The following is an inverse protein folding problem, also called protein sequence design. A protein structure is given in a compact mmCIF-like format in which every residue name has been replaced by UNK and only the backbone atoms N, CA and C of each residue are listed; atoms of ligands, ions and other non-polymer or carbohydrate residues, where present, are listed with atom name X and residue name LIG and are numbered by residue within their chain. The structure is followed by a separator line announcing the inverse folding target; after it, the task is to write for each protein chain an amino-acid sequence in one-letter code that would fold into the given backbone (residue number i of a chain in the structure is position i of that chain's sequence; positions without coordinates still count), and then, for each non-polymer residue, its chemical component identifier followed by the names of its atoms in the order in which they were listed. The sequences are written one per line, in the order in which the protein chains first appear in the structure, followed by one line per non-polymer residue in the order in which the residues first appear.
data_IF_874444755413
#
_entry.id   IF_874444755413
#
_cell.length_a   1.000
_cell.length_b   1.000
_cell.length_c   1.000
_cell.angle_alpha   90.00
_cell.angle_beta   90.00
_cell.angle_gamma   90.00
#
_symmetry.space_group_name_H-M   'P 1'
#
loop_
_entity.id
_entity.type
_entity.pdbx_description
1 polymer ?
#
# COMPACT_ATOMS: atom_id res chain seq x y z
N UNK A 1 14.08 5.09 -12.02
CA UNK A 1 12.66 5.32 -11.89
C UNK A 1 11.71 5.98 -11.47
N UNK A 2 12.36 7.44 -11.01
CA UNK A 2 11.97 8.41 -10.50
C UNK A 2 11.43 9.47 -11.48
N UNK A 3 11.49 9.45 -12.41
CA UNK A 3 10.38 10.22 -13.91
C UNK A 3 8.94 9.68 -13.62
N UNK A 4 8.61 8.83 -13.34
CA UNK A 4 7.38 7.65 -12.75
C UNK A 4 6.74 7.92 -11.50
N UNK A 5 6.96 8.56 -10.48
CA UNK A 5 6.54 8.85 -9.35
C UNK A 5 6.40 10.24 -9.06
N UNK A 6 7.18 11.08 -9.46
CA UNK A 6 6.48 12.48 -8.76
C UNK A 6 6.55 12.77 -7.44
N UNK A 7 7.89 12.24 -6.67
CA UNK A 7 7.83 11.92 -5.07
C UNK A 7 9.41 13.30 -5.34
N UNK A 8 8.70 14.49 -5.08
CA UNK A 8 9.52 15.36 -4.04
C UNK A 8 10.02 15.14 -3.00
N UNK A 9 10.18 13.80 -2.43
CA UNK A 9 10.08 13.91 -1.47
C UNK A 9 11.08 14.86 -0.01
N UNK A 10 10.67 15.76 0.44
CA UNK A 10 11.75 17.00 1.42
C UNK A 10 11.50 18.20 0.62
N UNK A 11 10.90 19.42 0.72
CA UNK A 11 11.61 20.65 0.88
C UNK A 11 13.24 19.93 0.89
N UNK A 12 14.10 19.99 0.10
CA UNK A 12 16.19 19.94 0.81
C UNK A 12 15.76 21.07 1.96
N UNK A 13 15.68 21.07 2.33
CA UNK A 13 16.69 21.96 3.29
C UNK A 13 17.94 21.83 2.60
N UNK A 14 18.37 22.83 1.85
CA UNK A 14 20.26 23.37 1.88
C UNK A 14 20.25 22.83 3.00
N UNK A 15 20.70 21.55 3.44
CA UNK A 15 21.75 22.28 4.78
C UNK A 15 23.13 21.56 4.03
N UNK A 16 23.15 22.81 4.86
CA UNK A 16 24.90 23.22 4.16
C UNK A 16 25.87 22.06 4.31
N UNK A 17 26.55 21.86 4.28
CA UNK A 17 27.28 20.78 3.97
C UNK A 17 28.14 20.97 5.98
N UNK A 18 28.00 21.41 6.41
CA UNK A 18 28.47 22.14 7.67
C UNK A 18 27.57 21.79 8.46
N UNK A 19 26.62 21.21 8.65
CA UNK A 19 25.31 20.93 9.08
C UNK A 19 26.16 19.25 10.45
N UNK A 20 25.91 19.54 11.10
CA UNK A 20 26.50 17.67 11.97
C UNK A 20 25.23 16.88 12.36
N UNK A 21 24.02 17.47 11.09
CA UNK A 21 23.21 15.77 10.79
C UNK A 21 22.97 15.71 9.32
N UNK A 22 24.00 16.83 8.09
CA UNK A 22 24.02 16.29 7.31
C UNK A 22 24.69 14.33 7.16
N UNK A 23 25.41 14.20 7.57
CA UNK A 23 25.16 12.89 7.42
C UNK A 23 24.56 11.63 7.68
N UNK A 24 23.88 12.03 8.73
CA UNK A 24 22.76 10.95 9.45
C UNK A 24 21.79 11.41 7.77
N UNK A 25 21.76 12.50 7.17
CA UNK A 25 20.07 12.76 6.66
C UNK A 25 20.86 11.83 5.02
N UNK A 26 22.42 12.36 4.35
CA UNK A 26 22.46 11.00 3.62
C UNK A 26 22.72 9.84 3.89
N UNK A 27 22.87 9.09 4.69
CA UNK A 27 23.22 8.04 4.83
C UNK A 27 21.02 7.46 4.43
N UNK A 28 20.49 7.97 5.39
CA UNK A 28 19.11 7.79 5.74
C UNK A 28 18.01 7.99 4.00
N UNK A 29 18.79 9.02 3.14
CA UNK A 29 18.06 8.80 1.71
C UNK A 29 19.42 8.04 0.71
N UNK A 30 20.18 7.39 1.06
CA UNK A 30 20.86 6.27 1.00
C UNK A 30 20.43 5.05 0.91
N UNK A 31 19.39 4.93 2.32
CA UNK A 31 18.86 3.67 2.68
C UNK A 31 17.31 3.31 2.03
N UNK A 32 16.55 4.50 1.34
CA UNK A 32 15.74 4.95 1.02
C UNK A 32 15.99 4.61 -0.90
N UNK A 33 17.27 4.29 -1.56
CA UNK A 33 17.17 4.60 -2.89
C UNK A 33 17.25 3.08 -3.60
N UNK A 34 16.02 2.53 -4.49
CA UNK A 34 15.53 1.87 -4.94
C UNK A 34 17.13 1.07 -5.62
N UNK A 35 17.87 1.45 -5.90
CA UNK A 35 19.46 0.82 -6.17
C UNK A 35 20.42 0.78 -5.27
N UNK A 36 20.02 0.85 -3.99
CA UNK A 36 20.71 0.35 -3.25
C UNK A 36 20.43 -1.33 -2.89
N UNK A 37 19.19 -1.51 -3.12
CA UNK A 37 18.96 -3.06 -3.44
C UNK A 37 19.84 -3.63 -3.90
N UNK A 38 19.94 -3.00 -5.56
CA UNK A 38 20.91 -3.66 -6.57
C UNK A 38 22.36 -3.98 -6.19
N UNK A 39 22.71 -3.12 -5.61
CA UNK A 39 23.87 -3.39 -4.42
C UNK A 39 23.73 -4.37 -3.57
N UNK A 40 23.24 -4.33 -2.56
CA UNK A 40 23.09 -5.13 -1.60
C UNK A 40 22.77 -6.53 -2.57
N UNK A 41 22.01 -6.76 -3.85
CA UNK A 41 21.49 -7.78 -4.13
C UNK A 41 22.92 -8.05 -5.24
N UNK A 42 23.58 -7.85 -5.23
CA UNK A 42 25.16 -7.47 -5.73
C UNK A 42 26.28 -8.43 -4.64
N UNK A 43 26.16 -7.90 -3.22
CA UNK A 43 26.92 -7.80 -2.72
C UNK A 43 26.61 -9.56 -1.85
N UNK A 44 25.19 -9.99 -2.09
CA UNK A 44 24.63 -11.00 -1.32
C UNK A 44 24.97 -12.04 -2.47
N UNK A 45 24.66 -11.48 -3.90
CA UNK A 45 25.19 -12.74 -4.84
C UNK A 45 26.85 -13.18 -4.57
N UNK A 46 27.36 -11.92 -4.56
CA UNK A 46 28.79 -12.21 -4.36
C UNK A 46 29.21 -12.98 -3.06
N UNK A 47 28.61 -12.94 -2.06
CA UNK A 47 28.72 -13.69 -0.68
C UNK A 47 28.59 -14.99 -0.70
N UNK A 48 27.41 -15.50 -1.79
CA UNK A 48 26.65 -16.77 -1.33
C UNK A 48 26.56 -17.68 -2.97
N UNK A 49 27.37 -17.17 -4.02
CA UNK A 49 27.66 -17.49 -5.19
C UNK A 49 29.24 -17.81 -5.50
N UNK A 50 29.75 -18.93 -5.83
CA UNK A 50 31.03 -18.97 -6.14
C UNK A 50 31.20 -18.35 -7.97
N UNK A 51 31.67 -17.44 -7.52
CA UNK A 51 32.04 -16.27 -8.44
C UNK A 51 33.55 -17.48 -9.19
N UNK A 52 33.14 -17.83 -10.30
CA UNK A 52 34.35 -17.98 -11.52
C UNK A 52 35.42 -17.33 -11.70
N UNK A 53 36.88 -17.42 -11.27
CA UNK A 53 37.99 -16.75 -11.45
C UNK A 53 38.26 -16.19 -12.42
N UNK A 54 37.52 -16.62 -13.60
CA UNK A 54 37.42 -16.67 -14.74
C UNK A 54 36.37 -14.95 -15.54
N UNK A 55 35.83 -14.82 -14.32
CA UNK A 55 35.09 -13.11 -14.94
C UNK A 55 33.53 -13.56 -15.52
N UNK A 56 33.62 -14.92 -15.25
CA UNK A 56 32.04 -15.61 -15.95
C UNK A 56 30.65 -14.91 -14.97
N UNK A 57 29.68 -15.29 -15.29
CA UNK A 57 28.41 -14.52 -14.66
C UNK A 57 28.85 -15.41 -13.57
N UNK A 58 27.54 -15.43 -12.38
CA UNK A 58 27.82 -16.49 -11.33
C UNK A 58 26.71 -17.67 -11.73
N UNK A 59 26.69 -18.98 -11.77
CA UNK A 59 25.97 -19.70 -11.76
C UNK A 59 25.58 -20.23 -10.49
N UNK A 60 24.20 -19.13 -10.91
CA UNK A 60 22.88 -19.50 -9.60
C UNK A 60 22.10 -20.84 -9.82
N UNK A 61 22.67 -21.86 -8.67
CA UNK A 61 21.78 -22.95 -8.32
C UNK A 61 20.00 -22.42 -9.05
N UNK A 62 19.96 -23.92 -9.35
CA UNK A 62 18.23 -23.89 -9.82
C UNK A 62 17.14 -23.36 -9.25
N UNK A 63 17.61 -24.30 -7.97
CA UNK A 63 16.94 -24.42 -6.89
C UNK A 63 16.43 -22.32 -6.18
N UNK A 64 17.11 -21.33 -6.70
CA UNK A 64 17.43 -20.47 -6.15
C UNK A 64 16.69 -19.29 -7.11
N UNK A 65 17.13 -19.56 -8.89
CA UNK A 65 16.68 -18.97 -9.51
C UNK A 65 14.70 -19.52 -9.50
N UNK A 66 14.44 -20.65 -9.38
CA UNK A 66 12.81 -21.00 -8.93
C UNK A 66 12.47 -20.40 -7.60
N UNK A 67 13.30 -20.16 -6.96
CA UNK A 67 12.42 -19.58 -5.86
C UNK A 67 12.17 -18.02 -5.94
N UNK A 68 12.92 -17.62 -6.44
CA UNK A 68 13.17 -15.93 -7.28
C UNK A 68 11.61 -16.31 -7.92
N UNK A 69 11.49 -17.03 -9.30
CA UNK A 69 10.70 -16.25 -10.15
C UNK A 69 9.48 -16.91 -9.35
N UNK A 70 9.26 -17.78 -8.77
CA UNK A 70 8.01 -18.26 -7.56
C UNK A 70 7.68 -16.87 -6.64
N UNK A 71 8.51 -16.19 -6.28
CA UNK A 71 8.22 -14.86 -5.21
C UNK A 71 7.48 -13.50 -5.90
N UNK A 72 8.49 -13.68 -7.58
CA UNK A 72 8.10 -12.48 -8.88
C UNK A 72 6.33 -12.77 -8.71
N UNK A 73 6.00 -14.24 -9.07
CA UNK A 73 4.53 -15.01 -9.38
C UNK A 73 3.90 -14.53 -8.08
N UNK A 74 4.23 -14.61 -7.09
CA UNK A 74 3.64 -14.30 -5.98
C UNK A 74 2.85 -12.82 -5.76
N UNK A 75 3.89 -12.14 -6.12
CA UNK A 75 4.03 -10.62 -5.92
C UNK A 75 3.04 -9.92 -7.26
N UNK A 76 2.99 -10.56 -8.17
CA UNK A 76 2.09 -10.09 -9.52
C UNK A 76 1.14 -10.44 -9.05
N UNK A 77 0.64 -11.83 -8.49
CA UNK A 77 -0.59 -12.14 -8.00
C UNK A 77 -1.71 -11.58 -6.63
N UNK A 78 -0.55 -11.40 -5.98
CA UNK A 78 -1.12 -10.23 -4.82
C UNK A 78 -1.82 -8.97 -5.28
N UNK A 79 -0.57 -8.62 -6.08
CA UNK A 79 -1.27 -7.01 -6.98
C UNK A 79 -2.77 -7.37 -7.11
N UNK A 80 -2.33 -8.30 -8.23
CA UNK A 80 -4.17 -8.77 -9.05
C UNK A 80 -5.22 -8.89 -8.78
N UNK A 81 -4.67 -9.72 -7.64
CA UNK A 81 -5.66 -9.45 -6.07
C UNK A 81 -6.01 -8.53 -5.65
N UNK A 82 -4.93 -7.41 -5.30
CA UNK A 82 -5.81 -6.44 -4.86
C UNK A 82 -6.66 -5.20 -5.65
N UNK A 83 -6.39 -5.35 -6.50
CA UNK A 83 -6.83 -4.61 -8.17
C UNK A 83 -8.17 -5.10 -8.02
N UNK A 84 -8.48 -6.37 -7.52
CA UNK A 84 -9.81 -6.84 -7.55
C UNK A 84 -11.19 -5.81 -6.93
N UNK A 85 -11.59 -5.20 -7.99
CA UNK A 85 -13.01 -4.01 -7.26
C UNK A 85 -13.84 -4.84 -5.96
N UNK A 86 -14.25 -6.07 -6.04
CA UNK A 86 -14.93 -6.35 -4.41
C UNK A 86 -14.30 -6.41 -3.27
N UNK A 87 -12.73 -6.17 -3.29
CA UNK A 87 -12.06 -6.29 -2.15
C UNK A 87 -11.94 -4.65 -2.10
N UNK A 88 -11.80 -3.90 -2.84
CA UNK A 88 -11.69 -2.36 -2.59
C UNK A 88 -13.10 -1.52 -3.84
N UNK A 89 -14.32 -2.27 -3.23
CA UNK A 89 -15.34 -1.12 -4.05
C UNK A 89 -15.16 0.06 -3.83
N UNK A 90 -15.35 0.73 -5.16
CA UNK A 90 -15.58 2.40 -5.57
C UNK A 90 -16.37 3.06 -4.57
N UNK A 91 -16.38 4.26 -3.64
CA UNK A 91 -17.18 4.98 -3.25
C UNK A 91 -17.89 6.03 -3.91
N UNK A 92 -18.80 5.86 -4.41
CA UNK A 92 -19.62 6.78 -5.26
C UNK A 92 -19.25 8.43 -4.61
N UNK A 93 -18.95 9.41 -5.49
CA UNK A 93 -18.72 10.82 -5.27
C UNK A 93 -19.93 11.66 -4.76
N UNK A 94 -19.98 12.38 -3.85
CA UNK A 94 -20.96 12.99 -3.10
C UNK A 94 -20.74 13.90 -2.90
N UNK A 95 -21.85 15.30 -3.50
CA UNK A 95 -22.11 16.45 -3.29
C UNK A 95 -20.95 16.97 -2.22
N UNK A 96 -20.84 16.52 -0.72
CA UNK A 96 -19.67 16.88 0.01
C UNK A 96 -18.65 16.46 -0.29
N UNK A 97 -18.10 15.24 -0.50
CA UNK A 97 -16.82 14.51 -0.82
C UNK A 97 -16.38 14.34 -2.51
N UNK A 98 -16.21 15.03 -2.83
CA UNK A 98 -15.27 14.68 -3.99
C UNK A 98 -14.06 14.10 -3.52
N UNK A 99 -13.47 12.93 -5.09
CA UNK A 99 -12.12 12.52 -4.91
C UNK A 99 -11.36 12.98 -5.68
N UNK A 100 -10.00 13.64 -5.04
CA UNK A 100 -8.79 14.05 -5.72
C UNK A 100 -8.59 13.28 -6.76
N UNK A 101 -8.36 14.07 -8.66
CA UNK A 101 -8.22 12.82 -9.55
C UNK A 101 -6.63 12.75 -9.37
N UNK A 102 -5.92 13.58 -9.06
CA UNK A 102 -4.36 13.18 -8.71
C UNK A 102 -3.95 12.38 -7.30
N UNK A 103 -3.29 11.23 -7.71
CA UNK A 103 -2.09 10.14 -6.88
C UNK A 103 -1.76 11.41 -5.46
N UNK A 104 -1.48 12.80 -5.69
CA UNK A 104 -0.53 13.34 -4.98
C UNK A 104 -1.42 14.76 -4.71
N UNK A 105 -1.60 14.72 -3.17
CA UNK A 105 -2.59 16.38 -3.15
C UNK A 105 -1.70 17.35 -2.14
N UNK A 106 -0.96 18.18 -2.43
CA UNK A 106 0.05 19.21 -2.10
C UNK A 106 -0.92 20.00 -1.38
N UNK A 107 -0.72 20.41 -0.24
CA UNK A 107 -1.52 21.82 0.62
C UNK A 107 -0.30 22.31 1.01
N UNK A 108 -0.31 24.04 0.74
CA UNK A 108 0.52 24.60 1.05
C UNK A 108 -0.47 25.78 1.54
N UNK A 109 0.20 26.16 2.60
CA UNK A 109 -0.15 27.08 3.61
C UNK A 109 0.86 28.35 4.35
N UNK A 110 0.74 29.62 4.20
CA UNK A 110 1.23 30.48 4.48
C UNK A 110 1.91 30.21 6.55
N UNK A 111 3.68 30.25 6.09
CA UNK A 111 3.91 30.19 7.56
C UNK A 111 4.05 28.57 7.83
N UNK A 112 3.85 27.59 7.46
CA UNK A 112 3.85 25.93 7.32
C UNK A 112 4.69 25.39 6.55
N UNK A 113 5.21 24.46 6.62
CA UNK A 113 5.80 23.46 5.53
C UNK A 113 4.52 22.76 4.77
N UNK A 114 5.05 23.05 3.37
CA UNK A 114 3.83 21.80 2.65
C UNK A 114 3.50 20.93 3.16
N UNK A 115 2.42 20.51 2.90
CA UNK A 115 2.46 18.84 3.51
C UNK A 115 1.36 18.01 2.25
N UNK A 116 1.75 16.67 1.63
CA UNK A 116 1.63 16.44 0.63
C UNK A 116 1.05 14.81 0.78
N UNK A 117 -0.32 14.52 0.34
CA UNK A 117 -1.05 13.36 0.36
C UNK A 117 -0.82 12.45 -0.40
N UNK A 118 -0.10 11.44 -0.35
CA UNK A 118 0.02 10.73 -1.03
C UNK A 118 -1.30 9.27 -1.33
N UNK A 119 -1.79 9.02 -1.97
CA UNK A 119 -2.88 8.04 -2.61
C UNK A 119 -2.13 6.80 -2.19
N UNK A 120 -2.15 6.21 -1.43
CA UNK A 120 -1.30 4.13 -1.40
C UNK A 120 -2.21 3.21 -1.88
N UNK A 121 -3.54 3.88 -2.15
CA UNK A 121 -4.77 3.00 -2.23
C UNK A 121 -4.06 1.81 -1.73
N UNK A 122 -4.19 0.25 -1.94
CA UNK A 122 -4.82 -1.19 -1.58
C UNK A 122 -3.38 -2.19 -0.98
N UNK A 123 -2.16 -1.01 -1.65
CA UNK A 123 -0.54 -1.26 -1.62
C UNK A 123 -0.34 -2.14 -0.17
N UNK A 124 -0.77 -1.16 1.06
CA UNK A 124 -0.60 -1.95 2.12
C UNK A 124 -1.53 -2.84 3.27
N UNK A 125 -2.69 -3.49 2.14
CA UNK A 125 -4.00 -4.16 2.53
C UNK A 125 -3.85 -5.44 2.38
N UNK A 126 -3.57 -6.34 3.81
CA UNK A 126 -4.01 -7.57 3.86
C UNK A 126 -5.20 -8.07 3.19
N UNK A 127 -5.14 -8.54 2.34
CA UNK A 127 -6.33 -9.51 1.79
C UNK A 127 -7.12 -10.13 2.51
N UNK A 128 -6.38 -10.74 3.40
CA UNK A 128 -7.34 -12.08 4.45
C UNK A 128 -8.00 -11.19 5.29
N UNK A 129 -6.98 -10.13 5.76
CA UNK A 129 -8.21 -9.29 6.45
C UNK A 129 -9.60 -8.49 6.74
N UNK A 130 -9.06 -8.60 4.77
CA UNK A 130 -10.55 -7.54 4.06
C UNK A 130 -11.32 -8.68 3.76
N UNK A 131 -11.14 -9.99 3.36
CA UNK A 131 -11.74 -11.30 3.26
C UNK A 131 -12.84 -11.06 4.92
N UNK A 132 -12.11 -11.38 5.39
CA UNK A 132 -12.57 -11.59 6.67
C UNK A 132 -13.96 -10.46 7.41
N UNK A 133 -13.57 -8.97 6.94
CA UNK A 133 -14.59 -8.08 7.28
C UNK A 133 -15.52 -7.89 6.25
N UNK A 134 -15.02 -8.24 4.87
CA UNK A 134 -16.36 -8.25 4.02
C UNK A 134 -16.85 -9.59 5.24
N UNK A 135 -17.52 -11.06 4.78
CA UNK A 135 -17.91 -11.45 5.80
C UNK A 135 -18.40 -11.04 7.04
N UNK A 136 -17.99 -10.69 8.03
CA UNK A 136 -18.26 -9.86 8.90
C UNK A 136 -19.39 -8.87 8.61
N UNK A 137 -19.03 -8.06 7.65
CA UNK A 137 -20.21 -6.90 7.52
C UNK A 137 -21.33 -7.44 6.86
N UNK A 138 -21.41 -8.31 6.30
CA UNK A 138 -22.28 -9.09 5.22
C UNK A 138 -22.96 -10.08 6.19
N UNK A 139 -22.52 -10.84 7.49
CA UNK A 139 -23.56 -11.01 8.76
C UNK A 139 -24.19 -9.88 9.58
N UNK A 140 -23.57 -8.89 9.66
CA UNK A 140 -23.67 -8.00 10.11
C UNK A 140 -24.95 -7.12 9.95
N UNK A 141 -25.52 -6.92 8.27
CA UNK A 141 -26.14 -6.55 7.12
C UNK A 141 -27.29 -7.91 7.90
N UNK A 142 -26.80 -8.74 7.76
CA UNK A 142 -27.91 -10.17 7.47
C UNK A 142 -28.88 -9.74 9.22
N UNK A 143 -28.06 -9.70 9.98
CA UNK A 143 -28.51 -9.59 11.52
C UNK A 143 -29.36 -7.94 11.76
N UNK A 144 -29.21 -7.00 11.33
CA UNK A 144 -29.67 -5.41 11.22
C UNK A 144 -31.01 -5.62 10.24
N UNK A 145 -30.97 -6.80 8.94
CA UNK A 145 -32.37 -7.06 8.68
C UNK A 145 -33.36 -7.35 8.98
N UNK A 146 -33.13 -8.74 9.77
CA UNK A 146 -33.91 -9.44 10.22
C UNK A 146 -34.37 -8.27 11.73
N UNK A 147 -33.51 -7.60 12.66
CA UNK A 147 -33.70 -7.03 13.69
C UNK A 147 -34.81 -5.96 13.20
N UNK A 148 -34.67 -5.16 11.79
CA UNK A 148 -35.94 -4.46 11.47
C UNK A 148 -36.96 -5.20 11.20
N UNK A 149 -37.24 -5.97 10.55
CA UNK A 149 -38.54 -7.26 9.78
C UNK A 149 -39.18 -6.87 11.50
N UNK A 150 -38.40 -7.64 12.13
CA UNK A 150 -38.92 -8.05 13.20
C UNK A 150 -39.58 -6.99 14.42
N UNK A 151 -38.91 -5.70 14.03
CA UNK A 151 -39.19 -4.58 15.45
C UNK A 151 -40.77 -4.27 14.34
N UNK A 152 -40.35 -4.28 12.69
CA UNK A 152 -41.55 -3.55 12.39
C UNK A 152 -43.27 -3.86 12.41
N UNK A 153 -42.96 -5.25 12.56
CA UNK A 153 -43.74 -6.82 12.59
C UNK A 153 -44.49 -6.47 14.53
N UNK A 154 -43.77 -6.20 15.18
CA UNK A 154 -43.88 -5.70 16.56
C UNK A 154 -45.04 -4.60 16.62
N UNK A 155 -43.94 -3.31 15.93
CA UNK A 155 -44.53 -2.09 15.80
C UNK A 155 -46.49 -2.16 15.29
N UNK A 156 -46.46 -3.16 14.11
CA UNK A 156 -47.83 -3.45 13.53
C UNK A 156 -48.87 -4.04 14.49
N UNK A 157 -48.64 -5.09 15.14
CA UNK A 157 -49.60 -6.22 16.25
C UNK A 157 -49.82 -5.04 16.96
N UNK A 158 -49.25 -4.32 17.84
CA UNK A 158 -49.49 -3.46 18.89
C UNK A 158 -50.21 -2.10 18.63
N UNK A 159 -50.44 -2.09 17.23
CA UNK A 159 -51.32 -0.87 17.01
C UNK A 159 -52.96 -1.44 16.56
N UNK A 160 -52.93 -2.56 16.27
CA UNK A 160 -54.47 -3.36 15.99
C UNK A 160 -54.80 -3.68 17.41
N UNK A 161 -54.69 -3.52 18.72
CA UNK A 161 -55.32 -3.58 19.97
C UNK A 161 -56.11 -2.41 20.42
N UNK A 162 -56.18 -1.28 19.88
CA UNK A 162 -56.84 0.04 20.52
C UNK A 162 -57.82 0.55 19.71
N UNK A 163 -59.09 0.02 19.05
CA UNK A 163 -60.12 -0.08 18.47
C UNK A 163 -61.33 -0.88 19.11
#
# INVERSE_FOLDING_TARGET
MERLLGATTHRATNMQRDDPRFDVHEADILEQDENRDASRQRYQRLYWESVAENGAEPIVPGSLEHAHEKALQYAKRTEEFKAHPELMPRVPDTEFMTRPSSKIVRLEREGRPSLEFVDVGSKFMDINDRIRRIAASGRRAKHRQTVKVAKKQFSRSSGSFSS
#
